data_IF_499904392654
#
_entry.id   IF_499904392654
#
_cell.length_a   1.000
_cell.length_b   1.000
_cell.length_c   1.000
_cell.angle_alpha   90.00
_cell.angle_beta   90.00
_cell.angle_gamma   90.00
#
_symmetry.space_group_name_H-M   'P 1'
#
loop_
_entity.id
_entity.type
_entity.pdbx_description
1 polymer ?
#
# COMPACT_ATOMS: atom_id res chain seq x y z
N UNK A 1 -3.76 6.69 -31.90
CA UNK A 1 -3.97 7.35 -30.72
C UNK A 1 -3.74 7.11 -29.61
N UNK A 2 -3.06 7.30 -29.28
CA UNK A 2 -2.44 6.60 -28.20
C UNK A 2 -2.92 7.65 -26.67
N UNK A 3 -3.94 6.44 -25.73
CA UNK A 3 -4.39 7.72 -25.19
C UNK A 3 -3.65 8.02 -23.95
N UNK A 4 -4.04 9.51 -23.91
CA UNK A 4 -3.02 9.93 -22.37
C UNK A 4 -2.69 9.05 -21.14
N UNK A 5 -1.51 8.55 -21.10
CA UNK A 5 -1.09 7.49 -19.91
C UNK A 5 -1.25 8.51 -18.52
N UNK A 6 -2.84 8.58 -18.46
CA UNK A 6 -3.59 9.54 -16.84
C UNK A 6 -3.17 8.97 -15.67
N UNK A 7 -1.92 9.48 -14.90
CA UNK A 7 -1.48 9.47 -13.59
C UNK A 7 -2.86 8.87 -12.35
N UNK A 8 -2.96 7.19 -12.04
CA UNK A 8 -3.91 7.10 -11.29
C UNK A 8 -4.19 7.91 -10.44
N UNK A 9 -5.51 7.98 -10.32
CA UNK A 9 -5.79 8.74 -8.73
C UNK A 9 -5.68 8.33 -7.84
N UNK A 10 -5.75 8.26 -6.17
CA UNK A 10 -5.68 8.15 -5.00
C UNK A 10 -6.83 7.08 -5.13
N UNK A 11 -8.39 7.24 -5.57
CA UNK A 11 -9.41 5.93 -5.61
C UNK A 11 -8.83 5.47 -6.36
N UNK A 12 -8.13 5.29 -7.41
CA UNK A 12 -7.94 3.82 -8.34
C UNK A 12 -7.06 3.30 -7.90
N UNK A 13 -6.24 3.46 -6.87
CA UNK A 13 -5.27 2.54 -6.08
C UNK A 13 -5.75 2.18 -5.22
N UNK A 14 -6.48 3.05 -4.85
CA UNK A 14 -7.43 2.24 -3.44
C UNK A 14 -7.89 0.85 -3.88
N UNK A 15 -9.10 1.51 -5.03
CA UNK A 15 -9.41 0.34 -5.30
C UNK A 15 -8.68 -0.91 -5.99
N UNK A 16 -8.02 -0.80 -6.47
CA UNK A 16 -6.91 -2.03 -7.04
C UNK A 16 -6.55 -2.73 -5.73
N UNK A 17 -5.85 -1.76 -4.39
CA UNK A 17 -5.85 -2.46 -3.51
C UNK A 17 -7.10 -3.33 -2.75
N UNK A 18 -8.38 -2.91 -2.84
CA UNK A 18 -9.24 -3.49 -2.50
C UNK A 18 -9.68 -4.96 -2.97
N UNK A 19 -9.71 -4.47 -4.42
CA UNK A 19 -9.54 -5.45 -5.43
C UNK A 19 -9.04 -6.81 -4.74
N UNK A 20 -7.22 -6.65 -5.25
CA UNK A 20 -6.59 -7.55 -4.90
C UNK A 20 -6.98 -8.05 -3.44
N UNK A 21 -7.52 -7.30 -2.34
CA UNK A 21 -7.72 -8.21 -1.03
C UNK A 21 -9.04 -9.11 -1.07
N UNK A 22 -9.74 -8.73 -1.82
CA UNK A 22 -10.65 -9.63 -2.50
C UNK A 22 -10.91 -10.93 -2.78
N UNK A 23 -10.06 -10.52 -3.78
CA UNK A 23 -9.75 -11.74 -5.01
C UNK A 23 -8.55 -12.61 -3.88
N UNK A 24 -7.95 -12.32 -2.89
CA UNK A 24 -7.17 -12.74 -2.44
C UNK A 24 -8.10 -13.06 -0.92
N UNK A 25 -9.03 -13.35 -0.63
CA UNK A 25 -9.91 -13.63 0.32
C UNK A 25 -10.20 -14.96 1.31
N UNK A 26 -9.48 -15.74 0.33
CA UNK A 26 -9.10 -17.23 1.11
C UNK A 26 -7.88 -17.20 1.70
N UNK A 27 -7.21 -16.59 2.26
CA UNK A 27 -5.64 -16.20 2.70
C UNK A 27 -6.59 -15.13 3.56
N UNK A 28 -6.45 -15.92 4.96
CA UNK A 28 -6.20 -15.11 5.93
C UNK A 28 -5.56 -13.56 6.54
N UNK A 29 -4.39 -14.02 5.83
CA UNK A 29 -3.18 -12.86 5.86
C UNK A 29 -2.46 -12.33 4.35
N UNK A 30 -2.05 -10.92 4.30
CA UNK A 30 -1.74 -10.63 3.08
C UNK A 30 -0.22 -9.86 3.57
N UNK A 31 0.26 -9.99 2.25
CA UNK A 31 1.87 -9.62 2.67
C UNK A 31 2.06 -8.09 1.75
N UNK A 32 2.43 -6.97 2.98
CA UNK A 32 2.63 -5.50 1.97
C UNK A 32 3.21 -5.80 0.83
N UNK A 33 4.56 -6.69 0.94
CA UNK A 33 5.30 -6.37 -0.11
C UNK A 33 4.69 -6.86 -1.90
N UNK A 34 4.04 -7.72 -1.52
CA UNK A 34 3.49 -8.52 -2.86
C UNK A 34 2.40 -7.45 -3.20
N UNK A 35 1.63 -7.05 -2.46
CA UNK A 35 0.25 -6.18 -2.42
C UNK A 35 0.49 -4.48 -3.67
N UNK A 36 2.06 -4.27 -2.40
CA UNK A 36 2.39 -3.10 -2.90
C UNK A 36 3.02 -3.23 -4.40
N UNK A 37 3.84 -4.50 -4.87
CA UNK A 37 4.82 -4.94 -6.29
C UNK A 37 4.06 -5.27 -6.73
N UNK A 38 2.02 -5.58 -6.54
CA UNK A 38 1.38 -5.77 -7.48
C UNK A 38 0.42 -4.66 -8.36
N UNK A 39 0.19 -3.28 -7.29
CA UNK A 39 -0.24 -2.14 -7.48
C UNK A 39 0.82 -1.49 -8.24
N UNK A 40 2.08 -1.58 -8.57
CA UNK A 40 2.95 -0.74 -9.10
C UNK A 40 3.45 -1.36 -10.28
N UNK A 41 3.07 -2.88 -10.18
CA UNK A 41 2.78 -3.12 -11.93
C UNK A 41 1.46 -2.60 -12.54
N UNK A 42 0.56 -2.51 -11.47
CA UNK A 42 -0.34 -1.84 -12.32
C UNK A 42 -0.65 -0.66 -12.79
N UNK A 43 -0.13 0.59 -12.20
CA UNK A 43 0.10 1.62 -11.73
C UNK A 43 1.71 2.12 -11.67
N UNK A 44 2.61 2.44 -12.72
CA UNK A 44 3.85 2.55 -12.81
C UNK A 44 3.96 3.66 -13.00
N UNK A 45 2.91 4.86 -12.87
CA UNK A 45 2.98 6.31 -12.92
C UNK A 45 2.27 6.41 -11.49
N UNK A 46 2.02 5.49 -11.13
CA UNK A 46 1.59 6.07 -9.19
C UNK A 46 2.66 6.97 -8.56
N UNK A 47 2.56 8.26 -8.44
CA UNK A 47 3.28 8.99 -7.92
C UNK A 47 3.78 9.17 -5.90
N UNK A 48 2.87 7.74 -5.46
CA UNK A 48 2.83 7.57 -3.83
C UNK A 48 4.17 7.03 -3.84
N UNK A 49 4.73 7.32 -2.84
CA UNK A 49 6.09 6.51 -2.12
C UNK A 49 5.87 4.92 -1.65
N UNK A 50 6.64 4.33 -1.29
CA UNK A 50 6.63 3.00 -0.79
C UNK A 50 5.38 3.09 0.47
N UNK A 51 6.43 4.01 0.72
CA UNK A 51 5.96 4.50 2.15
C UNK A 51 4.41 4.52 2.31
N UNK A 52 3.64 5.73 1.37
CA UNK A 52 2.38 6.01 1.02
C UNK A 52 1.63 4.55 0.84
N UNK A 53 2.22 3.81 -0.30
CA UNK A 53 1.30 2.76 -0.79
C UNK A 53 1.31 2.24 0.42
N UNK A 54 2.39 1.58 1.42
CA UNK A 54 2.39 0.42 2.40
C UNK A 54 1.24 1.40 3.52
N UNK A 55 0.71 2.35 4.22
CA UNK A 55 0.33 2.62 5.05
C UNK A 55 -1.28 2.82 4.27
N UNK A 56 -1.15 3.14 3.11
CA UNK A 56 -2.68 2.84 2.21
C UNK A 56 -3.19 1.16 2.25
N UNK A 57 -2.25 0.54 1.78
CA UNK A 57 -2.46 -0.97 1.85
C UNK A 57 -3.08 -1.55 3.64
N UNK A 58 -2.49 -1.09 4.12
CA UNK A 58 -2.61 -1.45 5.75
C UNK A 58 -3.87 -0.83 5.87
N UNK A 59 -4.40 0.85 6.00
CA UNK A 59 -5.75 0.91 5.89
C UNK A 59 -6.26 0.32 5.69
N UNK A 60 -6.37 -0.01 4.00
CA UNK A 60 -7.33 -0.67 3.62
C UNK A 60 -7.85 -2.32 3.65
N UNK A 61 -7.10 -3.03 4.53
CA UNK A 61 -6.77 -3.96 4.52
C UNK A 61 -7.18 -4.30 6.46
N UNK A 62 -7.01 -3.53 7.22
CA UNK A 62 -7.54 -3.21 8.64
C UNK A 62 -9.05 -2.88 8.07
N UNK A 63 -9.40 -1.95 7.62
CA UNK A 63 -10.63 -1.61 6.56
C UNK A 63 -11.61 -2.86 6.53
N UNK A 64 -11.10 -4.11 5.47
CA UNK A 64 -11.73 -4.61 4.88
C UNK A 64 -11.51 -6.07 6.08
N UNK A 65 -11.01 -6.36 6.85
CA UNK A 65 -11.27 -7.14 7.88
C UNK A 65 -10.01 -7.88 7.69
N UNK A 66 -8.97 -7.54 6.92
CA UNK A 66 -7.53 -8.94 6.96
C UNK A 66 -6.61 -8.35 8.04
N UNK A 67 -5.95 -9.93 8.13
CA UNK A 67 -5.00 -9.55 9.09
C UNK A 67 -3.76 -9.37 8.16
N UNK A 68 -2.95 -8.43 8.47
CA UNK A 68 -1.66 -8.08 8.01
C UNK A 68 -0.26 -8.35 8.20
N UNK A 69 0.41 -9.11 7.84
CA UNK A 69 1.90 -9.68 7.85
C UNK A 69 2.53 -8.85 7.40
N UNK A 70 3.64 -8.14 8.27
CA UNK A 70 4.46 -7.41 8.03
C UNK A 70 5.90 -7.91 7.85
N UNK A 71 5.93 -8.20 6.29
CA UNK A 71 7.05 -9.06 6.17
C UNK A 71 8.10 -8.21 6.07
N UNK A 72 8.87 -8.10 6.82
CA UNK A 72 10.27 -6.92 6.96
C UNK A 72 11.18 -7.04 7.05
N UNK A 73 11.67 -7.74 5.43
CA UNK A 73 12.74 -7.89 4.93
C UNK A 73 13.44 -6.24 4.64
N UNK A 74 12.93 -5.32 4.58
CA UNK A 74 13.48 -3.89 5.00
C UNK A 74 14.52 -3.12 5.63
N UNK A 75 15.14 -3.01 5.68
CA UNK A 75 15.90 -1.83 6.94
C UNK A 75 15.32 -0.73 6.80
N UNK A 76 14.23 -0.38 7.41
CA UNK A 76 13.53 0.80 7.88
C UNK A 76 14.81 1.56 8.32
N UNK A 77 14.77 2.79 7.65
CA UNK A 77 15.12 4.03 9.01
C UNK A 77 14.63 4.44 10.08
N UNK A 78 15.09 3.74 11.18
CA UNK A 78 13.98 4.31 12.32
C UNK A 78 13.55 5.66 12.19
N UNK A 79 12.07 6.00 11.91
CA UNK A 79 12.45 7.64 12.22
C UNK A 79 12.48 7.16 13.78
N UNK A 80 13.02 8.05 13.99
CA UNK A 80 12.71 8.96 15.86
C UNK A 80 11.96 9.02 16.15
N UNK A 81 10.74 9.46 17.27
CA UNK A 81 9.72 10.08 17.76
C UNK A 81 10.27 11.55 17.49
N UNK A 82 9.81 12.47 16.84
CA UNK A 82 10.19 13.79 16.99
C UNK A 82 9.75 13.86 18.60
N UNK A 83 11.30 14.27 19.33
CA UNK A 83 10.96 14.15 20.93
C UNK A 83 10.04 15.45 20.87
N UNK A 84 9.37 15.36 22.12
CA UNK A 84 8.22 16.38 22.59
C UNK A 84 9.43 17.30 23.65
N UNK A 85 8.93 18.82 22.35
CA UNK A 85 10.05 20.00 23.51
C UNK A 85 9.46 20.11 24.51
N UNK A 86 10.13 19.30 25.87
CA UNK A 86 10.57 19.93 27.27
C UNK A 86 10.33 21.12 27.45
N UNK A 87 9.59 22.04 28.22
CA UNK A 87 9.69 23.58 28.12
C UNK A 87 10.57 23.71 28.89
#
# INVERSE_FOLDING_TARGET
MSAPVETPTLSDVRLAIVRHLIDNVESTSISISEVNRAVRRMFPLCELTDWELDDLIARSAIGAGFAIDFDAGGSWPYRKPIGKSAA
#
